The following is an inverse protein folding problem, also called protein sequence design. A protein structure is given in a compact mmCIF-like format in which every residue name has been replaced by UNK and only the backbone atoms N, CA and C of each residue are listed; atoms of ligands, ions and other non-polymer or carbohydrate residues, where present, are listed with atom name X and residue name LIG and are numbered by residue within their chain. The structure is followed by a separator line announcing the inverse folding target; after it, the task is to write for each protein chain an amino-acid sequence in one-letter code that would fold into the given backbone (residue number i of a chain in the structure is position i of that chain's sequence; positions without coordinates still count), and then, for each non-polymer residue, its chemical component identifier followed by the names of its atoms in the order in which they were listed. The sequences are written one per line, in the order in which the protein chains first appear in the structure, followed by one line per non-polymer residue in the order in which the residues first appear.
data_IF_313552586118
#
_entry.id   IF_313552586118
#
_cell.length_a   1.000
_cell.length_b   1.000
_cell.length_c   1.000
_cell.angle_alpha   90.00
_cell.angle_beta   90.00
_cell.angle_gamma   90.00
#
_symmetry.space_group_name_H-M   'P 1'
#
loop_
_entity.id
_entity.type
_entity.pdbx_description
1 polymer ?
#
# COMPACT_ATOMS: atom_id res chain seq x y z
N UNK A 1 -9.02 14.72 -12.72
CA UNK A 1 -8.58 13.58 -13.56
C UNK A 1 -9.45 12.16 -14.21
N UNK A 2 -9.88 11.82 -15.24
CA UNK A 2 -10.51 10.63 -15.37
C UNK A 2 -9.76 9.44 -16.02
N UNK A 3 -10.11 8.54 -16.12
CA UNK A 3 -9.42 7.42 -17.00
C UNK A 3 -9.94 6.97 -17.72
N UNK A 4 -9.07 6.91 -18.85
CA UNK A 4 -9.55 6.90 -20.31
C UNK A 4 -9.94 5.60 -20.41
N UNK A 5 -9.60 4.18 -19.57
CA UNK A 5 -9.65 3.30 -19.43
C UNK A 5 -10.57 2.46 -19.22
N UNK A 6 -11.12 3.06 -17.99
CA UNK A 6 -12.49 2.62 -16.92
C UNK A 6 -13.04 4.24 -16.66
N UNK A 7 -14.45 4.10 -16.06
CA UNK A 7 -14.85 4.93 -15.27
C UNK A 7 -13.95 5.78 -14.10
N UNK A 8 -13.08 5.15 -13.43
CA UNK A 8 -12.46 5.96 -12.33
C UNK A 8 -11.86 7.61 -12.76
N UNK A 9 -12.33 8.13 -11.71
CA UNK A 9 -12.14 9.61 -11.11
C UNK A 9 -11.37 10.22 -10.14
N UNK A 10 -10.14 10.87 -10.06
CA UNK A 10 -9.99 11.58 -8.91
C UNK A 10 -9.62 12.81 -9.03
N UNK A 11 -9.64 13.44 -8.19
CA UNK A 11 -9.17 14.99 -7.88
C UNK A 11 -7.93 15.22 -8.41
N UNK A 12 -6.77 14.21 -7.97
CA UNK A 12 -5.29 14.57 -8.22
C UNK A 12 -5.20 13.56 -9.17
N UNK A 13 -4.33 14.38 -10.08
CA UNK A 13 -3.23 13.70 -11.36
C UNK A 13 -2.36 12.46 -10.25
N UNK A 14 -2.14 12.82 -9.28
CA UNK A 14 -1.10 12.03 -8.76
C UNK A 14 -1.69 10.63 -8.80
N UNK A 15 -2.77 10.87 -8.29
CA UNK A 15 -3.63 9.62 -7.54
C UNK A 15 -4.16 9.01 -8.79
N UNK A 16 -4.32 9.28 -9.85
CA UNK A 16 -4.78 9.00 -11.83
C UNK A 16 -3.82 8.30 -12.00
N UNK A 17 -2.81 8.48 -12.22
CA UNK A 17 -1.39 8.11 -12.33
C UNK A 17 -0.59 6.57 -11.44
N UNK A 18 -0.93 6.86 -10.47
CA UNK A 18 -1.25 5.69 -9.46
C UNK A 18 -2.45 4.60 -9.89
N UNK A 19 -3.84 5.43 -9.80
CA UNK A 19 -4.44 4.48 -10.43
C UNK A 19 -4.03 3.70 -12.63
N UNK A 20 -3.53 4.03 -13.08
CA UNK A 20 -3.01 3.59 -14.22
C UNK A 20 -2.29 2.51 -13.86
N UNK A 21 -1.49 2.35 -13.16
CA UNK A 21 -0.68 1.16 -12.84
C UNK A 21 -1.96 0.00 -12.24
N UNK A 22 -3.02 -0.02 -12.19
CA UNK A 22 -4.02 -1.17 -11.81
C UNK A 22 -4.50 -1.55 -12.85
N UNK A 23 -3.86 -0.89 -13.60
CA UNK A 23 -4.26 -1.31 -15.26
C UNK A 23 -3.54 -1.88 -16.18
N UNK A 24 -1.82 -2.45 -15.14
CA UNK A 24 -0.85 -3.34 -15.72
C UNK A 24 -1.49 -4.39 -15.36
N UNK A 25 -1.85 -5.13 -16.48
CA UNK A 25 -2.16 -6.86 -16.94
C UNK A 25 -0.72 -7.02 -16.80
N UNK A 26 -0.53 -8.28 -16.00
CA UNK A 26 1.13 -8.92 -15.65
C UNK A 26 1.74 -8.58 -14.76
N UNK A 27 1.65 -6.78 -13.77
CA UNK A 27 2.43 -6.88 -13.05
C UNK A 27 3.57 -6.71 -13.54
N UNK A 28 4.19 -6.14 -14.84
CA UNK A 28 5.07 -5.56 -15.30
C UNK A 28 5.62 -4.19 -14.27
N UNK A 29 4.86 -3.40 -14.40
CA UNK A 29 4.65 -1.91 -13.11
C UNK A 29 4.88 -2.09 -12.01
N UNK A 30 4.54 -3.85 -11.14
CA UNK A 30 4.92 -4.17 -9.91
C UNK A 30 6.23 -4.01 -9.08
N UNK A 31 7.28 -2.45 -9.60
CA UNK A 31 8.27 -2.27 -9.41
C UNK A 31 8.63 -2.80 -7.79
N UNK A 32 7.66 -2.76 -6.61
CA UNK A 32 7.78 -3.11 -5.15
C UNK A 32 8.12 -4.20 -4.94
N UNK A 33 8.78 -5.32 -4.66
CA UNK A 33 8.67 -6.64 -4.40
C UNK A 33 9.10 -7.03 -2.53
N UNK A 34 8.18 -8.15 -2.25
CA UNK A 34 8.66 -8.12 -1.49
C UNK A 34 9.78 -9.85 -0.92
N UNK A 35 10.50 -9.32 -0.29
CA UNK A 35 11.80 -10.07 -0.68
C UNK A 35 11.48 -11.78 0.60
N UNK A 36 10.54 -11.69 1.18
CA UNK A 36 10.22 -12.70 2.29
C UNK A 36 9.24 -13.57 1.33
N UNK A 37 8.74 -13.53 0.17
CA UNK A 37 7.28 -14.39 -0.37
C UNK A 37 7.19 -13.30 -1.74
N UNK A 38 6.33 -13.92 -2.75
CA UNK A 38 5.78 -13.62 -4.12
C UNK A 38 5.53 -12.42 -3.92
N UNK A 39 4.80 -11.31 -3.12
CA UNK A 39 4.41 -10.32 -3.38
C UNK A 39 4.68 -9.15 -3.85
N UNK A 40 4.03 -8.42 -4.85
CA UNK A 40 4.49 -7.15 -5.38
C UNK A 40 3.54 -6.15 -5.79
N UNK A 41 3.96 -5.06 -5.73
CA UNK A 41 3.28 -3.84 -5.58
C UNK A 41 3.98 -2.96 -6.06
N UNK A 42 3.10 -2.10 -7.04
CA UNK A 42 3.35 -1.06 -7.19
C UNK A 42 3.41 0.67 -6.89
N UNK A 43 2.97 0.23 -5.67
CA UNK A 43 3.44 0.92 -4.36
C UNK A 43 3.96 0.83 -3.39
N UNK A 44 4.83 1.57 -3.12
CA UNK A 44 6.05 1.37 -1.71
C UNK A 44 5.37 1.21 -0.57
N UNK A 45 4.40 2.17 -0.31
CA UNK A 45 3.49 2.08 0.98
C UNK A 45 3.08 1.16 1.19
N UNK A 46 2.30 0.25 0.12
CA UNK A 46 1.37 -0.67 0.05
C UNK A 46 2.31 -1.92 0.16
N UNK A 47 3.18 -1.97 -0.35
CA UNK A 47 5.05 -2.46 0.46
C UNK A 47 5.11 -3.30 1.54
N UNK A 48 5.23 -1.80 1.96
CA UNK A 48 5.79 -1.06 3.10
C UNK A 48 4.43 -2.44 4.51
N UNK A 49 3.17 -1.93 4.28
CA UNK A 49 1.79 -2.17 4.62
C UNK A 49 2.18 -3.61 4.71
N UNK A 50 2.25 -4.79 3.73
CA UNK A 50 2.13 -6.01 3.64
C UNK A 50 3.68 -6.69 4.29
N UNK A 51 4.79 -5.89 4.11
CA UNK A 51 6.00 -5.98 5.22
C UNK A 51 5.51 -6.91 6.43
N UNK A 52 4.72 -5.75 7.20
CA UNK A 52 3.97 -6.29 8.40
C UNK A 52 3.49 -7.19 8.52
N UNK A 53 2.91 -8.10 7.63
CA UNK A 53 2.06 -9.39 7.35
C UNK A 53 3.17 -10.52 8.15
N UNK A 54 4.37 -10.15 7.71
CA UNK A 54 5.73 -11.38 7.83
C UNK A 54 6.26 -10.96 9.33
N UNK A 55 5.63 -9.86 10.12
CA UNK A 55 5.96 -9.19 11.41
C UNK A 55 4.86 -9.98 12.37
N UNK A 56 5.58 -11.70 12.60
CA UNK A 56 5.18 -12.24 13.65
C UNK A 56 5.43 -11.83 14.95
N UNK A 57 6.51 -11.34 15.27
CA UNK A 57 6.92 -10.99 16.22
C UNK A 57 6.95 -9.35 17.06
N UNK A 58 6.06 -8.62 15.95
CA UNK A 58 6.04 -7.71 16.46
C UNK A 58 6.99 -5.98 16.31
N UNK A 59 7.74 -6.32 15.65
CA UNK A 59 9.64 -5.70 15.64
C UNK A 59 8.99 -4.60 15.04
N UNK A 60 7.84 -4.32 13.75
CA UNK A 60 7.46 -2.83 13.38
C UNK A 60 6.95 -2.31 14.27
N UNK A 61 7.55 -0.94 14.34
CA UNK A 61 7.08 -0.22 15.91
C UNK A 61 5.53 0.07 15.68
N UNK A 62 4.78 -0.44 16.70
CA UNK A 62 3.37 -0.52 16.87
C UNK A 62 3.00 1.22 17.36
N UNK A 63 2.11 1.65 16.80
CA UNK A 63 1.81 2.98 17.02
C UNK A 63 0.49 2.37 18.57
N UNK A 64 0.83 2.89 19.18
CA UNK A 64 0.12 2.75 20.99
C UNK A 64 -0.71 3.91 20.84
N UNK A 65 -2.39 3.77 20.66
CA UNK A 65 -3.43 5.26 21.41
C UNK A 65 -2.83 4.88 22.68
N UNK A 66 -2.21 6.39 23.41
CA UNK A 66 -2.39 6.69 24.28
C UNK A 66 -4.04 6.19 25.38
N UNK A 67 -4.84 6.49 24.65
CA UNK A 67 -6.47 6.56 25.14
C UNK A 67 -7.17 5.63 25.09
N UNK A 68 -6.57 4.50 24.66
CA UNK A 68 -7.07 2.66 24.14
C UNK A 68 -6.61 1.90 23.77
N UNK A 69 -6.23 0.44 23.93
CA UNK A 69 -5.54 -0.68 23.83
C UNK A 69 -5.10 -1.09 22.85
N UNK A 70 -5.53 0.06 21.65
CA UNK A 70 -5.66 -0.15 20.03
C UNK A 70 -4.49 0.06 20.15
N UNK A 71 -3.79 -1.07 19.02
CA UNK A 71 -2.22 -1.22 18.66
C UNK A 71 -2.97 -0.86 17.08
N UNK A 72 -2.25 -0.10 16.58
CA UNK A 72 -2.34 0.03 15.08
C UNK A 72 -0.87 -0.42 14.83
N UNK A 73 -0.59 -1.18 13.58
CA UNK A 73 1.26 -1.07 12.50
C UNK A 73 1.24 -0.40 12.24
N UNK A 74 0.05 0.90 11.54
CA UNK A 74 0.66 1.97 10.10
C UNK A 74 0.54 3.50 11.65
N UNK A 75 1.26 4.31 10.91
CA UNK A 75 0.87 6.02 11.29
C UNK A 75 -0.09 6.25 10.97
N UNK A 76 -0.66 5.80 9.63
CA UNK A 76 -1.65 6.62 8.91
C UNK A 76 -3.00 6.52 9.61
N UNK A 77 -3.22 5.72 10.38
CA UNK A 77 -4.38 5.31 11.05
C UNK A 77 -4.63 5.63 12.67
N UNK A 78 -3.93 6.72 12.90
CA UNK A 78 -3.91 7.38 14.57
C UNK A 78 -4.86 9.04 13.58
#
# INVERSE_FOLDING_TARGET
YKCELCDYKSNFSSDLNKHKLSHDVGGIYKKYKCELCNFKSHQKSHLNRHKLTHDTEGTYKRYKCELCDYKIHYKFDL
#
